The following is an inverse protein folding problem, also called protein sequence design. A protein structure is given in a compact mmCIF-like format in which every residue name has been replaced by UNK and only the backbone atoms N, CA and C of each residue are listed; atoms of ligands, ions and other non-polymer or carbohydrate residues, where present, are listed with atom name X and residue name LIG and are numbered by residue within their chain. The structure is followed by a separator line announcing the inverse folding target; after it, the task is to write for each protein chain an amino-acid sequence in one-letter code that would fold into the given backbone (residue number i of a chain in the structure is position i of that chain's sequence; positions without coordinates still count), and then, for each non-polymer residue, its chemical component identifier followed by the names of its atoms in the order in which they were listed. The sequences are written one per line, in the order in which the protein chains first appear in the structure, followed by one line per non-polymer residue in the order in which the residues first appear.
data_IF_850699878371
#
_entry.id   IF_850699878371
#
_cell.length_a   1.000
_cell.length_b   1.000
_cell.length_c   1.000
_cell.angle_alpha   90.00
_cell.angle_beta   90.00
_cell.angle_gamma   90.00
#
_symmetry.space_group_name_H-M   'P 1'
#
loop_
_entity.id
_entity.type
_entity.pdbx_description
1 polymer ?
#
# COMPACT_ATOMS: atom_id res chain seq x y z
N UNK A 1 14.62 23.95 -11.58
CA UNK A 1 14.22 23.05 -10.44
C UNK A 1 12.87 23.51 -9.98
N UNK A 2 11.82 22.99 -9.97
CA UNK A 2 10.29 23.38 -9.59
C UNK A 2 11.12 23.73 -7.86
N UNK A 3 10.33 24.71 -7.06
CA UNK A 3 10.29 24.82 -5.94
C UNK A 3 9.70 24.00 -5.01
N UNK A 4 10.44 23.72 -3.95
CA UNK A 4 10.04 22.27 -3.17
C UNK A 4 9.09 22.84 -2.08
N UNK A 5 8.13 21.95 -2.02
CA UNK A 5 7.13 22.67 -1.08
C UNK A 5 7.45 22.62 0.44
N UNK A 6 7.13 23.66 1.39
CA UNK A 6 7.23 23.78 2.80
C UNK A 6 6.67 22.85 3.24
N UNK A 7 7.21 22.16 4.38
CA UNK A 7 6.62 21.27 5.22
C UNK A 7 5.12 21.71 5.97
N UNK A 8 4.32 20.56 5.61
CA UNK A 8 2.71 21.54 6.44
C UNK A 8 3.01 21.38 7.72
N UNK A 9 1.81 22.59 8.46
CA UNK A 9 1.60 22.08 9.44
C UNK A 9 1.24 21.10 10.24
N UNK A 10 0.39 20.20 9.46
CA UNK A 10 0.12 19.39 9.97
C UNK A 10 0.92 18.11 10.66
N UNK A 11 2.15 18.50 9.82
CA UNK A 11 3.46 17.31 9.91
C UNK A 11 3.89 17.45 11.25
N UNK A 12 3.64 18.64 12.36
CA UNK A 12 4.17 18.98 13.66
C UNK A 12 3.45 17.97 14.67
N UNK A 13 2.22 17.31 14.21
CA UNK A 13 1.56 16.61 15.24
C UNK A 13 1.79 15.59 14.95
N UNK A 14 2.87 14.83 14.02
CA UNK A 14 3.63 13.83 13.47
C UNK A 14 4.44 13.03 14.40
N UNK A 15 4.72 11.79 14.71
CA UNK A 15 6.27 10.79 14.94
C UNK A 15 6.82 11.75 15.21
N UNK A 16 8.26 12.10 15.56
CA UNK A 16 9.38 12.65 14.51
C UNK A 16 10.03 12.07 14.07
N UNK A 17 10.44 10.37 13.69
CA UNK A 17 10.52 9.76 12.92
C UNK A 17 10.28 10.36 11.77
N UNK A 18 8.31 10.19 11.68
CA UNK A 18 7.53 10.37 10.35
C UNK A 18 8.03 11.64 9.56
N UNK A 19 8.24 12.80 10.69
CA UNK A 19 8.18 13.90 10.28
C UNK A 19 9.71 14.25 9.49
N UNK A 20 10.69 13.72 10.13
CA UNK A 20 11.82 13.27 9.87
C UNK A 20 11.88 12.64 8.20
N UNK A 21 11.56 11.93 8.06
CA UNK A 21 11.22 11.12 6.97
C UNK A 21 10.60 12.21 5.74
N UNK A 22 9.21 12.66 6.26
CA UNK A 22 8.88 13.42 4.95
C UNK A 22 9.61 14.22 4.32
N UNK A 23 10.19 15.20 5.51
CA UNK A 23 10.92 16.01 5.30
C UNK A 23 12.05 15.76 4.32
N UNK A 24 12.82 14.54 4.43
CA UNK A 24 13.89 14.03 3.50
C UNK A 24 13.14 13.62 2.44
N UNK A 25 11.64 13.33 2.29
CA UNK A 25 11.22 13.51 1.06
C UNK A 25 10.68 14.69 0.19
N UNK A 26 10.01 15.48 0.79
CA UNK A 26 10.03 16.80 0.36
C UNK A 26 11.36 17.74 0.12
N UNK A 27 12.93 17.30 0.19
CA UNK A 27 13.96 17.52 -0.28
C UNK A 27 14.30 17.01 -1.71
N UNK A 28 13.69 15.59 -1.95
CA UNK A 28 13.58 15.01 -3.88
C UNK A 28 14.01 16.48 -4.19
N UNK A 29 14.88 15.99 -5.28
CA UNK A 29 15.43 17.25 -6.74
C UNK A 29 14.06 16.18 -7.52
N UNK A 30 12.96 16.72 -7.80
CA UNK A 30 11.82 16.08 -8.83
C UNK A 30 11.78 17.01 -9.84
N UNK A 31 11.59 16.53 -11.68
CA UNK A 31 11.72 17.07 -12.21
C UNK A 31 10.41 18.08 -12.64
N UNK A 32 9.29 17.80 -11.71
CA UNK A 32 7.70 18.43 -11.65
C UNK A 32 7.53 18.64 -10.73
N UNK A 33 6.69 20.00 -10.35
CA UNK A 33 6.33 20.34 -9.31
C UNK A 33 5.45 19.46 -8.12
N UNK A 34 5.74 19.62 -7.22
CA UNK A 34 4.60 19.00 -6.35
C UNK A 34 3.02 19.19 -6.73
N UNK A 35 1.94 18.48 -7.01
CA UNK A 35 0.82 18.77 -6.66
C UNK A 35 0.71 18.91 -5.05
N UNK A 36 -0.63 19.61 -4.91
CA UNK A 36 -1.32 19.94 -3.59
C UNK A 36 -2.20 20.28 -3.75
N UNK A 37 -3.48 19.00 -2.95
CA UNK A 37 -4.56 18.70 -2.66
C UNK A 37 -5.29 19.14 -1.95
N UNK A 38 -6.29 20.10 -1.74
CA UNK A 38 -6.58 20.28 -0.13
C UNK A 38 -7.02 18.89 0.55
N UNK A 39 -7.73 18.27 -0.04
CA UNK A 39 -8.28 16.30 0.27
C UNK A 39 -8.65 16.15 -0.95
N UNK A 40 -8.83 14.71 -1.07
CA UNK A 40 -9.43 13.87 -2.44
C UNK A 40 -10.86 13.37 -1.57
N UNK A 41 -11.65 13.46 -2.68
CA UNK A 41 -13.33 12.70 -2.35
C UNK A 41 -13.53 12.20 -3.86
N UNK A 42 -13.83 10.69 -3.89
CA UNK A 42 -14.12 9.93 -5.04
C UNK A 42 -15.29 8.70 -4.68
N UNK A 43 -16.44 9.38 -4.86
CA UNK A 43 -17.87 8.19 -4.65
C UNK A 43 -18.06 7.97 -5.77
N UNK A 44 -16.95 7.39 -6.62
CA UNK A 44 -17.16 6.43 -7.87
C UNK A 44 -16.42 4.90 -7.16
N UNK A 45 -17.36 4.02 -7.73
CA UNK A 45 -16.13 2.77 -7.36
C UNK A 45 -15.06 3.12 -8.67
N UNK A 46 -14.75 3.82 -9.37
CA UNK A 46 -13.70 3.42 -10.12
C UNK A 46 -12.39 4.20 -9.83
N UNK A 47 -11.52 3.33 -10.18
CA UNK A 47 -10.21 3.35 -9.49
C UNK A 47 -9.56 5.17 -9.71
N UNK A 48 -9.28 5.75 -8.52
CA UNK A 48 -8.25 7.19 -8.56
C UNK A 48 -7.39 6.33 -8.34
N UNK A 49 -5.97 7.08 -8.81
CA UNK A 49 -4.91 7.58 -8.79
C UNK A 49 -4.47 9.03 -8.97
N UNK A 50 -3.11 9.16 -8.35
CA UNK A 50 -2.44 10.71 -8.61
C UNK A 50 -1.81 11.06 -10.47
N UNK A 51 -2.15 12.38 -10.43
CA UNK A 51 -2.75 12.84 -11.76
C UNK A 51 -0.60 12.90 -11.66
N UNK A 52 -0.28 13.26 -10.93
CA UNK A 52 1.49 14.03 -10.56
C UNK A 52 1.92 12.84 -10.01
N UNK A 53 3.00 12.58 -10.41
CA UNK A 53 4.05 11.51 -9.73
C UNK A 53 4.14 12.14 -8.19
N UNK A 54 4.35 13.03 -8.17
CA UNK A 54 4.91 13.39 -6.35
C UNK A 54 3.42 14.73 -5.84
N UNK A 55 2.63 13.81 -5.02
CA UNK A 55 1.28 14.54 -4.59
C UNK A 55 1.29 14.95 -3.39
N UNK A 56 1.19 15.75 -2.79
CA UNK A 56 0.50 16.03 -1.19
C UNK A 56 -1.32 16.36 -1.69
N UNK A 57 -1.76 15.81 -0.35
CA UNK A 57 -3.03 15.43 -0.48
C UNK A 57 -3.03 16.51 1.25
N UNK A 58 -3.48 17.16 1.63
CA UNK A 58 -3.29 18.39 2.75
C UNK A 58 -4.58 17.90 3.51
N UNK A 59 -5.33 17.17 3.80
CA UNK A 59 -6.61 16.40 4.48
C UNK A 59 -6.86 15.37 3.96
N UNK A 60 -8.27 15.04 4.29
CA UNK A 60 -8.54 13.17 4.22
C UNK A 60 -8.32 12.93 2.82
N UNK A 61 -8.27 11.91 2.75
CA UNK A 61 -8.39 10.90 1.17
C UNK A 61 -9.67 9.57 1.28
N UNK A 62 -10.57 10.12 0.66
CA UNK A 62 -12.33 9.19 1.04
C UNK A 62 -12.26 8.77 -0.42
N UNK A 63 -12.27 7.60 -1.42
CA UNK A 63 -12.38 6.96 -2.08
C UNK A 63 -12.99 6.05 -2.34
N UNK A 64 -14.18 5.75 -2.91
CA UNK A 64 -15.57 4.43 -2.19
C UNK A 64 -14.60 3.37 -3.89
N UNK A 65 -13.82 3.26 -4.23
CA UNK A 65 -13.03 2.55 -5.77
C UNK A 65 -11.60 2.29 -4.31
N UNK A 66 -11.01 1.81 -5.51
CA UNK A 66 -9.60 1.69 -5.70
C UNK A 66 -8.52 2.69 -5.86
N UNK A 67 -7.61 2.85 -4.87
CA UNK A 67 -6.37 3.72 -4.74
C UNK A 67 -5.28 2.93 -5.37
N UNK A 68 -4.86 3.84 -6.52
CA UNK A 68 -3.82 3.17 -7.04
C UNK A 68 -2.58 4.38 -6.69
N UNK A 69 -1.71 3.91 -5.65
CA UNK A 69 0.18 4.69 -6.06
C UNK A 69 0.93 4.89 -6.95
N UNK A 70 0.11 5.35 -8.24
CA UNK A 70 0.97 5.11 -9.42
C UNK A 70 0.46 6.42 -10.55
N UNK A 71 1.53 6.81 -11.26
CA UNK A 71 0.63 7.30 -12.19
C UNK A 71 0.16 6.14 -13.54
N UNK A 72 1.10 5.34 -13.82
CA UNK A 72 1.03 4.52 -14.98
C UNK A 72 2.08 5.38 -16.29
N UNK A 73 2.88 6.82 -16.05
CA UNK A 73 3.71 7.54 -16.88
C UNK A 73 5.16 7.37 -16.12
N UNK A 74 5.50 7.31 -15.00
CA UNK A 74 6.58 7.83 -14.08
C UNK A 74 6.88 6.25 -13.64
N UNK A 75 8.21 6.25 -13.56
CA UNK A 75 8.83 4.96 -12.98
C UNK A 75 8.75 5.17 -11.25
N UNK A 76 9.01 6.40 -10.83
CA UNK A 76 8.85 6.52 -9.03
C UNK A 76 7.74 7.93 -9.02
N UNK A 77 7.38 7.94 -7.76
CA UNK A 77 6.49 8.91 -7.33
C UNK A 77 6.58 8.92 -5.65
N UNK A 78 5.58 9.85 -5.13
CA UNK A 78 5.23 9.90 -3.71
C UNK A 78 3.74 10.63 -3.35
N UNK A 79 3.23 9.76 -2.95
CA UNK A 79 1.96 10.04 -2.61
C UNK A 79 2.15 10.24 -0.93
N UNK A 80 1.71 11.60 -0.24
CA UNK A 80 1.79 11.81 0.81
C UNK A 80 0.37 12.60 1.44
N UNK A 81 -0.33 11.73 2.22
CA UNK A 81 -1.70 12.15 2.88
C UNK A 81 -1.47 12.87 3.85
N UNK A 82 -2.06 14.43 4.46
CA UNK A 82 -1.81 14.63 5.50
C UNK A 82 -3.32 14.36 6.37
N UNK A 83 -3.61 13.13 6.87
CA UNK A 83 -4.91 12.76 7.21
C UNK A 83 -5.24 11.34 7.23
N UNK A 84 -6.51 11.01 7.39
CA UNK A 84 -6.89 9.72 6.99
C UNK A 84 -7.82 9.65 5.83
N UNK A 85 -7.08 7.95 5.44
CA UNK A 85 -7.21 7.56 4.16
C UNK A 85 -8.38 6.65 4.15
N UNK A 86 -9.16 6.24 3.12
CA UNK A 86 -10.40 5.35 3.41
C UNK A 86 -10.39 4.97 1.82
N UNK A 87 -10.63 3.70 1.61
CA UNK A 87 -10.73 3.12 0.49
C UNK A 87 -11.01 1.78 0.54
N UNK A 88 -11.56 1.08 -0.40
CA UNK A 88 -11.73 0.01 -1.08
C UNK A 88 -10.08 -0.49 -0.99
N UNK A 89 -9.48 -0.70 -1.85
CA UNK A 89 -7.97 -1.31 -2.22
C UNK A 89 -7.40 -0.42 -1.99
N UNK A 90 -6.13 -0.72 -1.09
CA UNK A 90 -5.11 0.44 -1.98
C UNK A 90 -3.77 -0.38 -2.68
N UNK A 91 -2.85 0.35 -3.15
CA UNK A 91 -1.83 -0.59 -4.00
C UNK A 91 -0.93 0.93 -4.42
N UNK A 92 0.22 0.08 -3.82
CA UNK A 92 1.53 0.76 -3.92
C UNK A 92 2.59 0.38 -5.20
N UNK A 93 2.37 0.63 -6.35
CA UNK A 93 3.98 0.33 -7.43
C UNK A 93 4.90 0.28 -6.96
N UNK A 94 5.97 -0.32 -8.17
CA UNK A 94 6.84 -0.29 -8.11
C UNK A 94 7.27 0.89 -7.96
N UNK A 95 8.52 1.33 -7.37
CA UNK A 95 9.77 2.95 -7.19
C UNK A 95 8.56 3.85 -6.74
N UNK A 96 7.10 3.69 -6.11
CA UNK A 96 6.37 4.44 -5.63
C UNK A 96 6.53 4.46 -3.94
N UNK A 97 6.57 5.49 -3.49
CA UNK A 97 5.84 5.64 -1.83
C UNK A 97 4.84 6.38 -1.75
N UNK A 98 4.14 5.51 -0.69
CA UNK A 98 3.42 5.88 0.27
C UNK A 98 3.19 6.57 1.63
N UNK A 99 2.32 7.85 1.82
CA UNK A 99 2.29 8.23 3.52
C UNK A 99 1.37 8.63 4.11
N UNK A 100 0.89 7.96 4.79
CA UNK A 100 -0.14 8.26 5.68
C UNK A 100 0.02 8.91 7.30
N UNK A 101 -0.35 10.30 7.11
CA UNK A 101 -0.13 10.53 8.70
C UNK A 101 -1.20 10.18 9.69
N UNK A 102 -2.16 9.94 9.18
CA UNK A 102 -3.70 9.52 10.17
C UNK A 102 -3.96 8.06 9.83
N UNK A 103 -5.27 7.38 10.24
CA UNK A 103 -6.08 6.08 10.02
C UNK A 103 -5.79 5.65 8.63
N UNK A 104 -5.30 4.68 7.83
CA UNK A 104 -5.42 3.75 7.30
C UNK A 104 -6.63 2.44 7.10
N UNK A 105 -7.53 3.44 6.43
CA UNK A 105 -9.04 2.05 6.28
C UNK A 105 -8.86 1.86 5.33
N UNK A 106 -8.70 0.34 4.94
CA UNK A 106 -8.69 -0.41 3.62
C UNK A 106 -10.22 -1.42 3.64
N UNK A 107 -11.00 -1.41 2.90
CA UNK A 107 -12.27 -2.40 3.27
C UNK A 107 -11.73 -4.13 2.60
N UNK A 108 -10.92 -4.09 1.77
CA UNK A 108 -10.52 -5.52 1.41
C UNK A 108 -9.38 -5.27 1.15
N UNK A 109 -8.37 -4.99 -0.06
CA UNK A 109 -6.60 -5.48 0.45
C UNK A 109 -6.01 -4.37 0.28
N UNK A 110 -4.56 -3.93 1.31
CA UNK A 110 -3.77 -2.97 1.19
C UNK A 110 -2.42 -3.96 0.85
N UNK A 111 -1.82 -3.41 -0.64
CA UNK A 111 -1.03 -4.51 -1.30
C UNK A 111 0.56 -3.33 -1.73
N UNK A 112 1.49 -3.71 -0.79
CA UNK A 112 2.88 -2.84 -0.20
C UNK A 112 4.00 -3.33 -0.60
N UNK A 113 4.18 -4.02 -1.38
CA UNK A 113 5.16 -5.14 -1.52
C UNK A 113 5.87 -5.13 -2.89
N UNK A 114 5.93 -4.11 -3.77
CA UNK A 114 6.33 -4.15 -5.01
C UNK A 114 7.96 -3.57 -4.68
N UNK A 115 9.15 -3.67 -5.38
CA UNK A 115 10.13 -3.38 -4.92
C UNK A 115 10.44 -2.44 -5.37
N UNK A 116 11.37 -2.00 -4.39
CA UNK A 116 11.76 -0.03 -4.13
C UNK A 116 10.61 0.61 -3.90
N UNK A 117 9.50 0.60 -3.29
CA UNK A 117 8.27 1.29 -2.56
C UNK A 117 8.46 1.44 -1.57
N UNK A 118 8.07 2.05 -0.46
CA UNK A 118 7.38 2.57 0.86
C UNK A 118 6.09 2.97 0.64
N UNK A 119 5.82 2.37 1.83
CA UNK A 119 4.71 2.63 3.24
C UNK A 119 5.06 2.62 4.29
N UNK A 120 4.30 4.12 4.54
CA UNK A 120 4.54 4.30 6.06
C UNK A 120 3.05 4.56 6.75
N UNK A 121 2.81 4.63 7.77
CA UNK A 121 0.83 4.77 8.75
C UNK A 121 1.43 5.18 9.93
N UNK A 122 0.89 6.44 10.28
CA UNK A 122 0.78 6.68 11.71
C UNK A 122 0.32 6.29 12.42
N UNK A 123 -0.83 6.52 12.21
CA UNK A 123 -2.67 5.94 12.42
C UNK A 123 -2.29 4.70 12.76
N UNK A 124 -3.65 4.25 12.96
CA UNK A 124 -4.23 2.51 12.72
C UNK A 124 -4.87 2.16 11.11
N UNK A 125 -4.56 0.77 11.08
CA UNK A 125 -4.31 0.01 10.07
C UNK A 125 -5.15 -0.92 9.93
N UNK A 126 -6.27 -0.56 9.01
CA UNK A 126 -7.72 -1.61 8.94
C UNK A 126 -7.72 -2.20 7.61
N UNK A 127 -7.57 -3.33 7.34
CA UNK A 127 -7.63 -4.33 6.02
C UNK A 127 -8.53 -5.64 6.44
N UNK A 128 -9.20 -5.76 5.20
CA UNK A 128 -9.34 -7.74 5.28
C UNK A 128 -7.95 -8.93 5.43
N UNK A 129 -7.25 -8.15 3.93
CA UNK A 129 -5.81 -8.63 3.79
C UNK A 129 -4.77 -7.64 3.54
N UNK A 130 -3.63 -7.73 4.39
CA UNK A 130 -2.41 -6.95 4.10
C UNK A 130 -1.65 -7.94 3.58
N UNK A 131 -0.64 -7.29 2.20
CA UNK A 131 0.27 -7.91 1.32
C UNK A 131 1.33 -7.12 1.08
N UNK A 132 2.38 -7.28 2.29
CA UNK A 132 3.60 -6.61 2.99
C UNK A 132 4.73 -7.68 3.38
N UNK A 133 6.12 -7.07 3.23
CA UNK A 133 6.96 -7.99 3.63
C UNK A 133 7.88 -8.67 2.55
N UNK A 134 7.65 -8.98 1.36
CA UNK A 134 8.19 -9.43 0.25
C UNK A 134 8.74 -8.83 -0.61
N UNK A 135 9.62 -7.98 -0.52
CA UNK A 135 10.39 -6.65 -1.92
C UNK A 135 10.33 -5.54 -0.86
N UNK A 136 8.78 -4.88 -0.71
CA UNK A 136 8.75 -4.02 0.19
C UNK A 136 8.00 -4.40 1.64
N UNK A 137 7.67 -3.22 2.58
CA UNK A 137 6.92 -3.66 3.75
C UNK A 137 6.35 -1.92 3.71
N UNK A 138 5.15 -2.45 4.61
CA UNK A 138 4.52 -1.79 5.14
C UNK A 138 5.20 -1.45 6.57
N UNK A 139 5.61 0.45 7.26
CA UNK A 139 5.89 0.31 8.08
C UNK A 139 4.99 1.37 8.82
N UNK A 140 4.51 0.50 10.52
CA UNK A 140 4.01 1.01 11.44
C UNK A 140 4.74 2.75 12.47
N UNK A 141 4.38 3.82 12.57
CA UNK A 141 5.20 4.77 13.08
C UNK A 141 4.30 4.76 14.35
N UNK A 142 2.97 4.19 15.08
CA UNK A 142 2.39 4.84 16.04
C UNK A 142 2.57 3.11 16.72
N UNK A 143 1.79 2.95 17.73
CA UNK A 143 1.23 2.15 18.35
C UNK A 143 0.85 0.74 17.50
N UNK A 144 1.52 -0.12 17.62
CA UNK A 144 1.35 -1.81 17.16
C UNK A 144 0.03 -2.36 17.00
N UNK A 145 -0.46 -2.11 18.26
CA UNK A 145 -1.88 -2.34 18.60
C UNK A 145 -2.79 -1.82 17.85
N UNK A 146 -2.17 -1.19 16.89
CA UNK A 146 -3.31 -0.61 16.26
C UNK A 146 -3.45 -1.13 14.73
N UNK A 147 -2.71 -2.41 14.87
CA UNK A 147 -2.86 -3.32 13.40
C UNK A 147 -4.30 -3.79 13.65
N UNK A 148 -4.91 -3.74 12.60
CA UNK A 148 -6.39 -4.64 12.07
C UNK A 148 -6.25 -4.86 11.06
N UNK A 149 -5.47 -6.22 10.37
CA UNK A 149 -5.70 -6.61 9.34
C UNK A 149 -6.08 -8.46 10.21
N UNK A 150 -7.20 -8.78 8.92
CA UNK A 150 -7.37 -10.16 9.05
C UNK A 150 -6.87 -11.25 8.58
N UNK A 151 -5.76 -10.43 7.58
CA UNK A 151 -5.03 -11.69 6.96
C UNK A 151 -3.72 -10.75 6.79
N UNK A 152 -2.61 -11.22 6.79
CA UNK A 152 -1.44 -10.38 6.62
C UNK A 152 -0.39 -12.01 6.13
N UNK A 153 0.23 -11.57 4.80
CA UNK A 153 1.03 -12.76 4.20
C UNK A 153 2.13 -12.55 4.77
N UNK A 154 2.93 -11.80 5.03
CA UNK A 154 4.33 -12.14 5.32
C UNK A 154 4.76 -11.08 6.63
N UNK A 155 4.98 -9.63 6.76
CA UNK A 155 5.42 -8.65 7.93
C UNK A 155 5.19 -7.40 7.72
N UNK A 156 4.40 -6.56 8.92
CA UNK A 156 4.46 -5.08 8.98
C UNK A 156 5.81 -4.95 9.75
N UNK A 157 6.24 -3.76 9.47
CA UNK A 157 7.50 -3.65 10.12
C UNK A 157 6.44 -2.39 10.88
N UNK A 158 7.07 -2.49 12.72
CA UNK A 158 7.11 -1.42 13.80
C UNK A 158 8.52 -0.49 14.23
N UNK A 159 8.91 0.24 14.23
CA UNK A 159 10.34 0.62 13.63
C UNK A 159 11.25 -0.57 12.98
N UNK A 160 11.99 -1.53 14.00
CA UNK A 160 13.34 -2.30 13.47
C UNK A 160 12.55 -3.33 13.50
N UNK A 161 11.20 -3.67 14.27
CA UNK A 161 10.77 -4.62 14.81
C UNK A 161 9.50 -5.68 13.88
N UNK A 162 9.72 -6.50 13.56
CA UNK A 162 8.76 -7.28 12.21
C UNK A 162 7.74 -7.68 13.41
N UNK A 163 6.55 -7.20 12.73
CA UNK A 163 5.41 -8.14 12.88
C UNK A 163 5.08 -9.28 11.84
N UNK A 164 5.18 -10.34 12.22
CA UNK A 164 4.74 -11.24 11.66
C UNK A 164 2.94 -12.27 12.08
N UNK A 165 2.57 -12.77 10.94
CA UNK A 165 1.03 -13.29 11.26
C UNK A 165 1.40 -14.77 12.25
N UNK A 166 0.70 -15.14 12.95
CA UNK A 166 0.96 -16.13 13.38
C UNK A 166 0.83 -17.46 12.19
N UNK A 167 -0.03 -17.08 11.05
CA UNK A 167 -0.65 -17.92 10.16
C UNK A 167 -1.02 -17.54 9.16
N UNK A 168 0.46 -17.72 7.47
CA UNK A 168 -0.28 -17.16 6.63
C UNK A 168 -1.50 -17.36 6.02
N UNK A 169 -2.67 -16.78 5.65
CA UNK A 169 -3.34 -17.37 4.91
C UNK A 169 -3.27 -17.88 3.62
N UNK A 170 -4.36 -19.16 3.09
CA UNK A 170 -4.50 -19.27 1.84
C UNK A 170 -4.86 -18.24 1.00
N UNK A 171 -4.16 -17.76 0.20
CA UNK A 171 -4.53 -16.70 -0.84
C UNK A 171 -5.51 -17.57 -1.77
N UNK A 172 -5.75 -18.42 -2.10
CA UNK A 172 -6.13 -19.03 -3.17
C UNK A 172 -8.21 -19.19 -2.35
N UNK A 173 -8.32 -19.46 -1.07
CA UNK A 173 -9.27 -19.17 -0.69
C UNK A 173 -10.12 -17.76 -0.35
N UNK A 174 -9.08 -16.85 -0.58
CA UNK A 174 -9.54 -15.11 -0.15
C UNK A 174 -9.66 -14.43 -1.01
N UNK A 175 -8.89 -14.54 -2.90
CA UNK A 175 -9.02 -13.52 -3.89
C UNK A 175 -8.96 -14.46 -5.04
N UNK A 176 -9.51 -14.01 -6.11
CA UNK A 176 -10.07 -14.58 -7.98
C UNK A 176 -8.73 -15.38 -7.81
N UNK A 177 -8.56 -16.29 -8.38
CA UNK A 177 -7.34 -17.15 -9.26
C UNK A 177 -6.58 -15.85 -9.91
N UNK A 178 -6.65 -15.22 -11.18
CA UNK A 178 -6.05 -14.23 -11.78
C UNK A 178 -5.36 -13.63 -11.35
N UNK A 179 -5.46 -12.93 -9.96
CA UNK A 179 -4.02 -12.18 -9.44
C UNK A 179 -3.07 -13.41 -8.77
N UNK A 180 -3.04 -14.29 -8.66
CA UNK A 180 -2.53 -15.63 -7.86
C UNK A 180 -1.10 -16.04 -8.92
N UNK A 181 0.27 -15.28 -8.51
CA UNK A 181 1.15 -16.41 -8.79
C UNK A 181 1.44 -17.54 -8.33
N UNK A 182 1.42 -18.65 -9.14
CA UNK A 182 1.10 -19.97 -8.70
C UNK A 182 2.00 -20.97 -9.66
N UNK A 183 3.01 -20.47 -10.13
CA UNK A 183 4.11 -20.50 -11.19
C UNK A 183 5.56 -21.82 -10.44
N UNK A 184 5.68 -21.82 -9.33
CA UNK A 184 6.19 -21.87 -8.54
C UNK A 184 5.99 -23.37 -7.89
N UNK A 185 4.39 -23.32 -7.57
CA UNK A 185 3.45 -24.53 -6.51
C UNK A 185 3.16 -25.61 -8.18
N UNK A 186 2.56 -24.91 -9.36
CA UNK A 186 2.44 -25.94 -9.85
C UNK A 186 3.57 -26.48 -10.84
N UNK A 187 4.44 -26.22 -10.83
CA UNK A 187 6.02 -26.39 -11.37
C UNK A 187 6.44 -27.97 -10.32
N UNK A 188 5.68 -28.59 -9.21
CA UNK A 188 6.23 -29.08 -8.09
C UNK A 188 5.43 -30.34 -8.34
N UNK A 189 6.03 -31.45 -8.47
CA UNK A 189 5.28 -32.81 -8.31
C UNK A 189 4.18 -33.39 -7.30
N UNK A 190 3.31 -34.17 -7.35
CA UNK A 190 2.31 -34.32 -7.00
C UNK A 190 2.88 -34.52 -5.18
N UNK A 191 4.61 -35.22 -4.97
CA UNK A 191 5.14 -35.83 -3.75
C UNK A 191 5.36 -34.64 -2.91
N UNK A 192 6.33 -33.19 -4.16
CA UNK A 192 6.88 -31.93 -3.43
C UNK A 192 5.64 -31.49 -3.05
N UNK A 193 4.31 -31.31 -3.70
CA UNK A 193 3.43 -30.25 -2.79
C UNK A 193 2.60 -31.04 -1.76
N UNK A 194 2.65 -32.20 -1.39
CA UNK A 194 2.38 -32.87 -0.26
C UNK A 194 3.48 -32.69 0.96
N UNK A 195 4.12 -32.45 0.49
CA UNK A 195 5.33 -31.78 1.32
C UNK A 195 5.56 -30.37 1.62
N UNK A 196 5.13 -29.63 1.06
CA UNK A 196 5.08 -28.13 1.18
C UNK A 196 3.67 -27.87 1.45
N UNK A 197 3.97 -26.03 2.25
CA UNK A 197 3.04 -25.32 2.38
C UNK A 197 2.40 -24.54 1.11
N UNK A 198 0.92 -24.63 0.26
CA UNK A 198 1.10 -23.70 -0.38
C UNK A 198 1.02 -21.85 -0.26
N UNK A 199 0.91 -21.94 1.24
CA UNK A 199 0.73 -20.25 1.46
C UNK A 199 2.46 -19.50 0.95
N UNK A 200 3.55 -20.34 1.37
CA UNK A 200 4.47 -20.15 1.24
C UNK A 200 4.99 -19.97 -0.56
N UNK A 201 4.30 -20.79 -1.35
CA UNK A 201 4.87 -20.49 -2.56
C UNK A 201 3.76 -19.60 -3.72
N UNK A 202 2.61 -19.90 -3.30
CA UNK A 202 2.17 -18.82 -3.74
C UNK A 202 1.38 -18.12 -3.07
N UNK A 203 1.30 -16.76 -3.89
CA UNK A 203 1.61 -15.29 -3.76
C UNK A 203 0.81 -14.44 -4.36
N UNK A 204 0.48 -13.06 -4.57
CA UNK A 204 -0.05 -12.23 -5.13
C UNK A 204 0.91 -11.95 -6.07
N UNK A 205 0.47 -12.09 -7.59
CA UNK A 205 1.14 -11.61 -8.67
C UNK A 205 1.09 -9.51 -9.03
N UNK A 206 1.82 -9.43 -8.63
CA UNK A 206 2.21 -7.82 -8.44
C UNK A 206 1.38 -7.26 -9.90
N UNK A 207 1.75 -7.61 -10.96
CA UNK A 207 1.27 -6.81 -12.43
C UNK A 207 -0.16 -7.48 -12.67
N UNK A 208 -0.73 -8.48 -11.98
CA UNK A 208 -2.01 -8.66 -11.92
C UNK A 208 -2.64 -7.94 -11.48
N UNK A 209 -2.99 -7.76 -9.77
CA UNK A 209 -3.05 -7.28 -8.90
C UNK A 209 -3.18 -5.89 -9.48
N UNK A 210 -2.43 -5.33 -9.98
CA UNK A 210 -2.16 -3.51 -10.38
C UNK A 210 -3.20 -3.67 -11.69
N UNK A 211 -3.16 -4.47 -12.73
CA UNK A 211 -3.90 -4.63 -13.93
C UNK A 211 -5.78 -4.90 -13.12
N UNK A 212 -5.74 -5.26 -12.13
CA UNK A 212 -6.79 -5.74 -11.96
C UNK A 212 -7.51 -4.89 -11.02
N UNK A 213 -6.78 -4.24 -10.16
CA UNK A 213 -7.43 -2.92 -9.76
C UNK A 213 -7.43 -1.94 -10.40
N UNK A 214 -6.93 -1.80 -11.12
CA UNK A 214 -7.04 -0.09 -11.87
C UNK A 214 -8.21 -0.62 -13.04
N UNK A 215 -8.50 -1.52 -12.81
CA UNK A 215 -9.91 -1.62 -13.85
C UNK A 215 -11.42 -1.55 -12.78
N UNK A 216 -11.10 -1.22 -11.78
CA UNK A 216 -12.06 -1.00 -10.62
C UNK A 216 -12.20 -1.80 -10.07
N UNK A 217 -11.92 -3.43 -10.33
CA UNK A 217 -12.26 -4.44 -10.02
C UNK A 217 -11.29 -4.76 -8.14
N UNK A 218 -12.27 -5.81 -7.56
CA UNK A 218 -12.39 -6.19 -6.26
C UNK A 218 -10.92 -7.74 -6.50
N UNK A 219 -10.13 -7.45 -5.30
CA UNK A 219 -9.52 -9.06 -5.55
C UNK A 219 -10.13 -10.09 -4.78
N UNK A 220 -11.09 -9.82 -4.01
CA UNK A 220 -11.94 -10.97 -3.66
C UNK A 220 -12.85 -11.54 -4.06
N UNK A 221 -12.77 -12.64 -3.99
CA UNK A 221 -13.57 -13.78 -4.16
C UNK A 221 -15.74 -13.27 -4.09
N UNK A 222 -15.55 -12.72 -3.08
CA UNK A 222 -16.82 -12.33 -2.29
C UNK A 222 -16.93 -10.45 -2.02
N UNK A 223 -16.72 -9.75 -3.40
CA UNK A 223 -16.14 -8.40 -2.46
C UNK A 223 -17.83 -7.59 -1.29
#
# INVERSE_FOLDING_TARGET
MPPRPPPPPQLQTAPEQLQKFVRDLLTLDVEAPWDELAQVKHSDPATWKPSNPYTLVMGPLEVDGNVLVTTGKHDEGVLIVFGDVTCRNLYVGVGFSFVCTGTLRVKEALVTRAADSIAYVAGAVEAELLDSGSGAWLTLFGDPSLLRAKHLTHYVMHGRTPIKPPKQPDLRTLVVPEVLDTEEWDSLSPEEQAEESPEALIQLDTRAVSKRLASGASLFLAP
#
